data_IF_889842893448
#
_entry.id   IF_889842893448
#
_cell.length_a   1.000
_cell.length_b   1.000
_cell.length_c   1.000
_cell.angle_alpha   90.00
_cell.angle_beta   90.00
_cell.angle_gamma   90.00
#
_symmetry.space_group_name_H-M   'P 1'
#
loop_
_entity.id
_entity.type
_entity.pdbx_description
1 polymer ?
#
# COMPACT_ATOMS: atom_id res chain seq x y z
N UNK A 1 -0.71 4.50 -30.07
CA UNK A 1 0.23 5.33 -29.14
C UNK A 1 0.35 5.22 -27.53
N UNK A 2 1.40 4.23 -27.19
CA UNK A 2 1.97 4.32 -26.07
C UNK A 2 2.14 5.56 -25.04
N UNK A 3 1.49 6.01 -23.92
CA UNK A 3 1.17 6.81 -22.95
C UNK A 3 2.23 6.45 -22.04
N UNK A 4 3.15 7.46 -21.50
CA UNK A 4 4.31 7.53 -20.76
C UNK A 4 3.68 6.74 -19.41
N UNK A 5 4.71 6.51 -18.87
CA UNK A 5 4.17 5.77 -17.44
C UNK A 5 4.24 7.06 -16.74
N UNK A 6 3.51 7.38 -15.80
CA UNK A 6 3.51 8.34 -15.06
C UNK A 6 4.93 8.67 -13.93
N UNK A 7 5.35 7.63 -13.85
CA UNK A 7 6.12 7.24 -12.55
C UNK A 7 7.78 7.27 -13.18
N UNK A 8 7.57 6.87 -14.11
CA UNK A 8 8.71 6.41 -15.13
C UNK A 8 10.48 7.22 -14.52
N UNK A 9 9.98 8.51 -14.70
CA UNK A 9 11.27 9.80 -14.54
C UNK A 9 11.52 9.83 -12.98
N UNK A 10 10.59 9.34 -12.06
CA UNK A 10 10.39 9.39 -10.99
C UNK A 10 11.56 8.44 -9.96
N UNK A 11 11.42 7.18 -10.64
CA UNK A 11 12.28 6.62 -9.66
C UNK A 11 13.59 6.57 -9.61
N UNK A 12 14.65 7.25 -10.93
CA UNK A 12 15.43 7.53 -10.91
C UNK A 12 15.81 8.53 -9.84
N UNK A 13 14.68 9.49 -9.67
CA UNK A 13 14.79 10.59 -8.84
C UNK A 13 15.00 10.05 -6.94
N UNK A 14 14.37 8.77 -6.59
CA UNK A 14 13.86 8.75 -5.60
C UNK A 14 14.29 7.44 -4.99
N UNK A 15 15.24 7.32 -4.81
CA UNK A 15 16.66 6.52 -4.76
C UNK A 15 16.07 5.35 -3.03
N UNK A 16 16.02 4.72 -3.09
CA UNK A 16 15.40 4.10 -1.45
C UNK A 16 14.31 4.34 -1.09
N UNK A 17 13.21 5.11 -1.60
CA UNK A 17 12.13 5.28 -1.13
C UNK A 17 10.98 3.98 -1.35
N UNK A 18 11.45 2.77 -1.73
CA UNK A 18 10.83 1.97 -2.04
C UNK A 18 9.75 1.79 -3.15
N UNK A 19 9.98 3.01 -4.10
CA UNK A 19 9.19 3.10 -5.60
C UNK A 19 9.95 1.80 -6.44
N UNK A 20 9.57 0.90 -7.53
CA UNK A 20 9.97 0.04 -7.75
C UNK A 20 9.93 0.71 -9.62
N UNK A 21 10.90 0.24 -10.01
CA UNK A 21 11.53 0.42 -11.60
C UNK A 21 10.15 -0.01 -12.20
N UNK A 22 9.94 1.18 -13.28
CA UNK A 22 9.02 0.60 -14.14
C UNK A 22 9.52 -0.47 -14.84
N UNK A 23 8.18 -1.27 -15.41
CA UNK A 23 8.85 -2.45 -16.03
C UNK A 23 8.19 -2.07 -17.52
N UNK A 24 8.77 -2.57 -18.14
CA UNK A 24 8.55 -2.51 -19.92
C UNK A 24 8.39 -3.89 -20.29
N UNK A 25 7.44 -4.50 -20.33
CA UNK A 25 7.00 -6.17 -21.28
C UNK A 25 6.42 -5.99 -22.11
N UNK A 26 6.06 -6.52 -23.24
CA UNK A 26 5.60 -6.93 -24.41
C UNK A 26 3.82 -7.44 -24.33
N UNK A 27 3.71 -7.74 -22.96
CA UNK A 27 2.03 -8.42 -22.30
C UNK A 27 1.84 -7.52 -21.43
N UNK A 28 2.66 -6.59 -21.05
CA UNK A 28 1.90 -5.69 -19.69
C UNK A 28 0.95 -5.23 -19.93
N UNK A 29 -0.21 -5.14 -18.76
CA UNK A 29 -1.57 -4.64 -18.62
C UNK A 29 -1.12 -3.07 -18.13
N UNK A 30 -1.26 -2.23 -19.10
CA UNK A 30 -1.37 -0.38 -19.35
C UNK A 30 -2.48 -0.57 -18.61
N UNK A 31 -2.36 1.22 -17.79
CA UNK A 31 -4.04 1.37 -17.32
C UNK A 31 -3.57 2.96 -17.17
N UNK A 32 -4.78 3.87 -18.12
CA UNK A 32 -4.46 5.16 -17.61
C UNK A 32 -4.54 5.81 -16.41
N UNK A 33 -3.91 6.43 -16.23
CA UNK A 33 -3.75 7.58 -15.20
C UNK A 33 -4.88 8.42 -14.37
N UNK A 34 -5.55 8.85 -15.55
CA UNK A 34 -7.02 9.62 -15.65
C UNK A 34 -8.07 8.44 -14.54
N UNK A 35 -7.65 7.34 -14.39
CA UNK A 35 -9.31 6.63 -14.32
C UNK A 35 -9.61 7.01 -12.62
N UNK A 36 -11.20 6.93 -12.21
CA UNK A 36 -11.15 7.51 -11.34
C UNK A 36 -10.52 7.15 -9.94
N UNK A 37 -9.99 5.72 -10.16
CA UNK A 37 -8.97 4.64 -9.17
C UNK A 37 -8.15 5.67 -8.57
N UNK A 38 -7.56 5.86 -9.58
CA UNK A 38 -5.87 6.59 -9.77
C UNK A 38 -6.19 8.25 -9.23
N UNK A 39 -7.34 8.96 -9.67
CA UNK A 39 -7.34 10.20 -9.65
C UNK A 39 -7.50 10.48 -8.10
N UNK A 40 -8.08 9.23 -6.94
CA UNK A 40 -8.25 9.69 -5.84
C UNK A 40 -6.66 8.61 -5.08
N UNK A 41 -6.46 7.98 -5.91
CA UNK A 41 -5.13 7.48 -4.85
C UNK A 41 -3.68 8.01 -5.64
N UNK A 42 -3.52 8.37 -6.46
CA UNK A 42 -2.28 9.44 -6.85
C UNK A 42 -1.74 10.82 -6.09
N UNK A 43 -3.00 11.46 -5.72
CA UNK A 43 -3.00 13.13 -4.42
C UNK A 43 -2.31 12.29 -3.31
N UNK A 44 -2.24 11.33 -2.85
CA UNK A 44 -2.02 10.73 -1.39
C UNK A 44 -0.31 10.82 -1.28
N UNK A 45 0.42 10.52 -3.10
CA UNK A 45 1.32 10.20 -3.00
C UNK A 45 2.45 11.61 -2.90
N UNK A 46 1.56 12.87 -3.04
CA UNK A 46 2.12 14.57 -3.27
C UNK A 46 3.43 14.77 -2.50
N UNK A 47 3.07 14.47 -0.95
CA UNK A 47 4.06 14.88 -0.38
C UNK A 47 5.57 14.23 -0.29
N UNK A 48 5.66 12.91 -0.80
CA UNK A 48 6.93 12.34 -1.12
C UNK A 48 7.40 12.38 -2.99
N UNK A 49 6.32 12.41 -4.07
CA UNK A 49 6.53 12.87 -5.17
C UNK A 49 6.19 13.93 -5.69
N UNK A 50 6.78 14.51 -5.23
CA UNK A 50 6.23 16.34 -6.02
C UNK A 50 5.67 16.30 -7.07
N UNK A 51 6.90 15.53 -8.09
CA UNK A 51 6.75 15.99 -9.51
C UNK A 51 5.21 15.35 -9.93
N UNK A 52 4.73 14.35 -9.06
CA UNK A 52 3.22 14.26 -9.27
C UNK A 52 2.23 15.34 -9.57
N UNK A 53 2.49 16.20 -8.37
CA UNK A 53 1.82 17.66 -8.28
C UNK A 53 1.10 18.00 -9.60
N UNK A 54 2.39 18.42 -10.52
CA UNK A 54 2.50 18.81 -12.28
C UNK A 54 2.00 18.24 -12.73
N UNK A 55 2.00 16.86 -12.69
CA UNK A 55 0.86 16.01 -13.77
C UNK A 55 -0.26 15.44 -13.60
N UNK A 56 -1.09 16.13 -12.16
CA UNK A 56 -2.25 15.74 -11.84
C UNK A 56 -3.27 16.50 -12.53
N UNK A 57 -3.24 17.47 -13.12
CA UNK A 57 -3.84 18.32 -14.18
C UNK A 57 -3.93 17.81 -15.32
N UNK A 58 -2.89 16.77 -16.26
CA UNK A 58 -2.84 16.21 -17.27
C UNK A 58 -2.57 14.31 -17.26
N UNK A 59 -4.03 14.18 -16.33
CA UNK A 59 -3.26 12.52 -16.23
C UNK A 59 -4.04 11.68 -17.28
N UNK A 60 -5.03 12.41 -18.44
CA UNK A 60 -5.28 11.62 -19.39
C UNK A 60 -4.06 11.51 -20.29
N UNK A 61 -2.80 12.24 -20.46
CA UNK A 61 -1.79 12.23 -21.26
C UNK A 61 -0.93 11.04 -20.59
N UNK A 62 -1.00 10.28 -19.51
CA UNK A 62 -0.19 9.28 -18.71
C UNK A 62 -0.80 7.96 -18.60
N UNK A 63 -0.09 7.09 -18.72
CA UNK A 63 -0.29 5.82 -17.89
C UNK A 63 0.54 5.98 -17.01
N UNK A 64 -0.10 4.13 -16.19
CA UNK A 64 0.23 3.43 -15.13
C UNK A 64 0.89 2.14 -15.57
N UNK A 65 1.81 1.56 -15.40
CA UNK A 65 2.58 0.44 -15.48
C UNK A 65 2.16 -0.33 -14.38
N UNK A 66 1.72 -1.70 -15.09
CA UNK A 66 0.96 -2.83 -14.08
C UNK A 66 1.96 -2.55 -13.02
N UNK A 67 2.52 -2.49 -12.49
CA UNK A 67 4.05 -2.49 -11.34
C UNK A 67 3.42 -1.86 -10.38
N UNK A 68 3.39 -0.02 -11.17
CA UNK A 68 2.95 0.90 -9.95
C UNK A 68 1.42 0.78 -9.99
N UNK A 69 0.94 0.56 -11.18
CA UNK A 69 -0.70 0.59 -10.59
C UNK A 69 -0.84 -0.83 -9.51
N UNK A 70 -0.70 -1.32 -9.60
CA UNK A 70 -0.33 -2.30 -8.12
C UNK A 70 -0.03 -2.08 -6.73
N UNK A 71 1.10 -1.30 -7.03
CA UNK A 71 2.26 -0.48 -6.27
C UNK A 71 1.19 0.48 -4.99
N UNK A 72 0.56 1.63 -6.19
CA UNK A 72 0.65 3.07 -5.43
C UNK A 72 -1.03 2.72 -5.00
N UNK A 73 -1.79 2.16 -6.64
CA UNK A 73 -3.32 2.36 -6.27
C UNK A 73 -3.99 0.93 -5.42
N UNK A 74 -3.31 -0.27 -6.46
CA UNK A 74 -3.96 -1.65 -5.45
C UNK A 74 -3.64 -1.60 -3.97
N UNK A 75 -2.54 -1.64 -3.99
CA UNK A 75 -1.46 -1.64 -2.47
C UNK A 75 -1.67 -0.23 -1.66
N UNK A 76 -1.55 -0.53 -0.26
CA UNK A 76 -1.60 0.57 0.51
C UNK A 76 0.08 0.32 1.52
N UNK A 77 0.86 -0.49 0.75
CA UNK A 77 2.07 -0.68 1.70
C UNK A 77 3.24 0.36 1.22
N UNK A 78 3.18 0.94 -0.11
CA UNK A 78 4.10 1.93 -0.21
C UNK A 78 3.90 2.71 1.05
N UNK A 79 2.91 3.35 0.86
CA UNK A 79 2.48 4.17 1.70
C UNK A 79 2.34 4.34 3.10
N UNK A 80 2.43 3.26 3.47
CA UNK A 80 2.27 3.09 5.07
C UNK A 80 3.83 2.82 5.01
N UNK A 81 5.16 2.30 4.52
CA UNK A 81 6.67 2.28 4.02
C UNK A 81 6.48 3.88 4.14
N UNK A 82 6.23 5.11 3.74
CA UNK A 82 6.95 6.19 3.49
C UNK A 82 6.25 7.33 4.68
N UNK A 83 5.40 7.18 4.83
CA UNK A 83 4.74 7.37 5.77
C UNK A 83 5.30 6.81 7.48
N UNK A 84 5.59 5.83 7.55
CA UNK A 84 6.33 5.32 8.52
C UNK A 84 7.88 6.16 8.44
N UNK A 85 8.48 6.46 7.64
CA UNK A 85 10.16 6.70 7.21
C UNK A 85 9.60 8.75 7.49
N UNK A 86 8.75 9.14 6.96
CA UNK A 86 8.23 10.32 7.25
C UNK A 86 7.74 10.66 8.65
N UNK A 87 7.49 9.34 9.49
CA UNK A 87 7.19 9.53 11.31
C UNK A 87 8.78 9.29 12.01
N UNK A 88 9.49 8.73 11.26
CA UNK A 88 10.51 8.69 12.35
C UNK A 88 11.39 10.30 11.86
N UNK A 89 11.01 10.83 10.28
CA UNK A 89 11.36 12.22 10.15
C UNK A 89 11.06 13.00 10.77
N UNK A 90 9.65 13.45 10.89
CA UNK A 90 9.32 14.01 11.81
C UNK A 90 9.60 14.26 13.27
N UNK A 91 9.81 13.19 13.87
CA UNK A 91 10.97 13.42 15.41
C UNK A 91 12.02 13.68 15.16
N UNK A 92 12.93 13.61 14.07
CA UNK A 92 14.32 14.40 13.56
C UNK A 92 14.02 16.48 13.73
N UNK A 93 13.75 16.37 14.75
CA UNK A 93 13.89 17.72 15.48
C UNK A 93 15.40 18.01 15.53
N UNK A 94 16.59 17.71 14.78
CA UNK A 94 17.46 16.95 15.14
C UNK A 94 18.67 18.84 15.18
N UNK A 95 17.61 19.90 14.80
CA UNK A 95 17.99 21.22 14.46
C UNK A 95 18.77 21.49 15.71
N UNK A 96 17.89 20.70 17.00
CA UNK A 96 18.18 21.13 18.55
C UNK A 96 19.37 19.91 18.70
N UNK A 97 19.78 18.96 18.71
CA UNK A 97 20.91 17.75 18.81
C UNK A 97 21.90 18.73 18.09
N UNK A 98 22.15 18.80 16.36
CA UNK A 98 23.15 19.17 15.80
C UNK A 98 23.59 20.54 17.35
N UNK A 99 22.96 21.37 17.54
CA UNK A 99 23.95 22.55 18.08
C UNK A 99 24.19 22.00 19.70
N UNK A 100 23.30 21.10 20.02
CA UNK A 100 23.96 20.61 21.19
C UNK A 100 25.08 19.30 21.26
N UNK A 101 25.56 18.58 20.07
CA UNK A 101 26.31 18.00 19.52
C UNK A 101 27.62 19.06 19.51
N UNK A 102 27.34 20.42 18.48
CA UNK A 102 28.82 20.77 18.53
C UNK A 102 28.98 21.86 19.39
N UNK A 103 28.52 21.91 20.41
CA UNK A 103 28.30 22.50 21.72
C UNK A 103 28.95 21.46 22.64
N UNK A 104 29.26 20.57 22.42
CA UNK A 104 29.58 19.28 23.62
C UNK A 104 31.21 18.92 22.62
N UNK A 105 31.29 19.07 21.41
CA UNK A 105 32.59 18.46 20.80
C UNK A 105 33.40 20.26 20.82
N UNK A 106 32.78 21.29 20.98
CA UNK A 106 33.59 22.46 21.53
C UNK A 106 33.88 22.51 22.54
N UNK A 107 33.14 22.44 23.29
CA UNK A 107 33.73 21.63 24.99
C UNK A 107 34.86 20.85 25.33
N UNK A 108 34.76 19.97 24.69
CA UNK A 108 35.46 19.01 24.85
C UNK A 108 36.92 19.21 24.57
N UNK A 109 37.24 19.91 22.97
CA UNK A 109 38.17 20.19 22.13
C UNK A 109 39.31 21.57 23.46
N UNK A 110 38.62 22.07 24.37
CA UNK A 110 38.72 23.04 25.13
C UNK A 110 39.64 22.07 26.31
N UNK A 111 38.60 21.66 26.74
CA UNK A 111 39.25 20.41 27.76
C UNK A 111 40.17 20.03 27.31
N UNK A 112 40.49 19.34 25.83
CA UNK A 112 41.57 18.66 25.52
C UNK A 112 42.77 19.88 25.51
N UNK A 113 42.57 20.73 25.25
CA UNK A 113 43.82 21.84 24.99
C UNK A 113 44.10 22.23 26.52
N UNK A 114 43.42 22.12 27.66
CA UNK A 114 43.68 22.46 29.12
C UNK A 114 44.46 21.15 29.49
N UNK A 115 44.36 19.69 29.39
CA UNK A 115 44.78 18.46 29.64
C UNK A 115 46.41 19.01 29.20
N UNK A 116 46.70 19.66 27.70
CA UNK A 116 47.80 19.68 27.65
C UNK A 116 49.06 20.16 28.06
N UNK A 117 48.43 21.91 28.86
CA UNK A 117 48.92 22.69 29.53
C UNK A 117 49.21 22.13 31.01
N UNK A 118 48.46 21.20 31.43
CA UNK A 118 48.77 20.87 33.13
C UNK A 118 49.48 19.82 33.13
N UNK A 119 50.09 18.67 31.99
CA UNK A 119 51.15 17.61 31.99
C UNK A 119 52.11 18.07 32.03
N UNK A 120 52.73 19.67 31.56
CA UNK A 120 53.73 20.24 31.52
C UNK A 120 54.22 20.88 33.15
N UNK A 121 53.27 20.69 34.13
CA UNK A 121 53.10 21.27 35.31
C UNK A 121 53.09 20.43 36.51
N UNK A 122 52.96 19.27 36.61
CA UNK A 122 52.70 18.09 37.34
C UNK A 122 54.42 17.24 37.55
N UNK A 123 54.59 17.87 37.93
CA UNK A 123 55.95 17.58 38.68
C UNK A 123 56.39 17.77 40.13
N UNK A 124 55.33 18.37 40.42
CA UNK A 124 55.77 18.79 41.75
C UNK A 124 53.92 18.34 42.68
N UNK A 125 54.08 17.75 43.79
CA UNK A 125 52.84 18.07 44.67
C UNK A 125 51.79 17.12 45.30
N UNK A 126 52.54 16.12 45.91
CA UNK A 126 51.33 15.02 46.58
C UNK A 126 50.57 15.69 47.23
N UNK A 127 49.33 15.92 47.49
CA UNK A 127 48.80 16.92 48.29
C UNK A 127 46.95 17.06 47.83
N UNK A 128 46.39 16.64 46.69
CA UNK A 128 45.32 16.88 46.17
C UNK A 128 44.80 15.87 45.59
N UNK A 129 43.81 14.68 46.50
CA UNK A 129 43.31 13.46 46.15
C UNK A 129 41.97 13.22 46.40
N UNK A 130 41.74 14.18 47.08
CA UNK A 130 40.26 14.09 47.54
C UNK A 130 39.14 14.65 45.80
N UNK A 131 39.66 15.69 45.17
CA UNK A 131 39.25 16.29 44.04
C UNK A 131 39.19 15.18 43.26
N UNK A 132 39.57 14.57 42.83
CA UNK A 132 39.88 13.58 41.66
C UNK A 132 38.85 12.50 41.61
N UNK A 133 38.64 11.90 43.09
CA UNK A 133 37.60 11.04 42.92
C UNK A 133 36.80 11.39 43.36
N UNK A 134 35.78 12.47 43.61
CA UNK A 134 34.88 13.04 43.36
C UNK A 134 34.56 13.80 42.04
N UNK A 135 35.55 13.68 41.54
CA UNK A 135 34.86 14.41 39.54
C UNK A 135 34.74 12.99 39.17
N UNK A 136 35.25 11.82 39.48
CA UNK A 136 35.51 10.51 38.84
C UNK A 136 33.68 10.31 38.87
N UNK A 137 33.72 9.96 40.38
CA UNK A 137 32.37 9.46 40.48
C UNK A 137 31.36 10.35 39.96
N UNK A 138 31.12 11.88 39.56
CA UNK A 138 30.04 12.48 39.12
C UNK A 138 30.14 11.89 37.98
N UNK A 139 31.28 11.86 37.10
CA UNK A 139 31.39 11.69 35.65
C UNK A 139 30.54 10.30 35.71
N UNK A 140 30.97 9.57 36.51
CA UNK A 140 30.00 7.85 35.90
C UNK A 140 28.71 8.04 36.44
N UNK A 141 28.19 8.61 37.42
CA UNK A 141 26.65 8.90 37.61
C UNK A 141 26.10 9.11 36.14
N UNK A 142 26.78 10.33 35.84
CA UNK A 142 26.36 11.09 34.35
C UNK A 142 26.03 9.81 33.41
N UNK A 143 27.27 8.89 32.99
CA UNK A 143 27.33 7.57 32.07
C UNK A 143 25.92 6.94 32.52
N UNK A 144 26.15 6.54 34.27
CA UNK A 144 24.70 5.29 34.30
C UNK A 144 23.50 6.18 33.78
N UNK A 145 23.13 7.66 34.26
CA UNK A 145 21.91 8.47 33.81
C UNK A 145 21.66 8.19 31.99
N UNK A 146 22.67 8.24 31.40
CA UNK A 146 22.89 8.47 30.11
C UNK A 146 22.32 6.96 29.49
N UNK A 147 23.40 5.59 30.19
CA UNK A 147 22.97 4.47 29.63
C UNK A 147 21.21 4.13 29.89
N UNK A 148 20.98 4.84 31.18
CA UNK A 148 19.45 4.21 31.59
C UNK A 148 18.49 5.11 30.73
N UNK A 149 18.21 6.14 30.13
CA UNK A 149 18.42 7.10 29.43
C UNK A 149 17.67 6.06 27.78
N UNK A 150 19.09 5.94 27.70
CA UNK A 150 18.64 4.86 26.05
C UNK A 150 18.19 3.59 26.41
N UNK A 151 18.63 2.82 27.56
CA UNK A 151 17.94 1.86 27.82
C UNK A 151 16.80 2.11 27.21
N UNK A 152 15.74 2.89 28.56
CA UNK A 152 14.60 2.89 28.42
C UNK A 152 13.91 3.34 26.91
N UNK A 153 14.65 4.09 26.03
CA UNK A 153 14.01 4.35 24.71
C UNK A 153 14.17 3.09 24.00
N UNK A 154 15.17 1.78 24.11
CA UNK A 154 15.07 0.74 23.33
C UNK A 154 14.22 0.03 23.84
N UNK A 155 13.54 -0.03 25.06
CA UNK A 155 12.30 -0.79 25.41
C UNK A 155 11.22 -0.38 25.17
N UNK A 156 10.90 1.15 25.08
CA UNK A 156 9.76 1.48 23.87
C UNK A 156 10.03 1.16 22.92
N UNK A 157 10.96 1.35 22.01
CA UNK A 157 11.03 1.01 20.51
C UNK A 157 10.77 -0.75 20.51
N UNK A 158 11.25 -1.60 21.46
CA UNK A 158 10.86 -3.13 21.42
C UNK A 158 9.13 -3.05 21.59
N UNK A 159 8.46 -2.54 22.10
CA UNK A 159 7.18 -2.76 22.85
C UNK A 159 6.31 -2.16 21.62
N UNK A 160 6.77 -1.35 20.74
CA UNK A 160 6.29 -0.81 19.55
C UNK A 160 6.29 -1.55 18.34
N UNK A 161 7.30 -2.19 18.46
CA UNK A 161 7.69 -3.15 17.19
C UNK A 161 6.93 -4.94 17.46
N UNK A 162 6.69 -4.73 18.72
CA UNK A 162 6.18 -5.88 19.40
C UNK A 162 4.66 -5.73 18.84
N UNK A 163 3.82 -4.51 19.15
CA UNK A 163 2.71 -4.25 18.76
C UNK A 163 2.16 -4.45 17.26
N UNK A 164 3.27 -3.59 16.64
CA UNK A 164 3.39 -3.85 14.89
C UNK A 164 3.41 -4.87 14.26
N UNK A 165 3.98 -6.09 15.19
CA UNK A 165 4.05 -7.25 14.65
C UNK A 165 2.45 -8.23 14.88
N UNK A 166 1.86 -8.15 16.09
CA UNK A 166 0.99 -8.46 16.42
C UNK A 166 -0.46 -8.46 15.38
N UNK A 167 -0.43 -6.70 14.94
CA UNK A 167 -0.72 -5.90 14.01
C UNK A 167 -0.94 -7.10 13.00
N UNK A 168 0.55 -6.79 12.09
CA UNK A 168 0.53 -7.45 10.57
C UNK A 168 0.14 -9.00 10.95
N UNK A 169 0.18 -10.11 12.24
CA UNK A 169 0.07 -11.47 12.19
C UNK A 169 -1.32 -11.71 12.03
N UNK A 170 -2.25 -10.84 12.71
CA UNK A 170 -3.78 -10.71 12.65
C UNK A 170 -4.06 -10.55 11.62
N UNK A 171 -3.30 -9.00 10.65
CA UNK A 171 -4.15 -9.26 9.32
C UNK A 171 -3.47 -10.26 8.24
N UNK A 172 -2.73 -10.89 8.68
CA UNK A 172 -2.08 -11.79 7.82
C UNK A 172 -3.55 -13.52 7.65
N UNK A 173 -3.60 -13.44 9.19
CA UNK A 173 -4.83 -14.50 9.50
C UNK A 173 -5.97 -14.12 8.90
N UNK A 174 -6.46 -12.88 9.00
CA UNK A 174 -7.96 -11.92 8.56
C UNK A 174 -7.65 -12.54 6.97
N UNK A 175 -6.75 -11.73 5.92
CA UNK A 175 -6.23 -12.40 4.69
C UNK A 175 -6.38 -13.66 4.20
N UNK A 176 -5.94 -14.63 5.15
CA UNK A 176 -6.06 -15.96 4.60
C UNK A 176 -6.77 -16.54 4.91
N UNK A 177 -8.28 -16.26 5.99
CA UNK A 177 -9.40 -16.21 5.86
C UNK A 177 -10.28 -16.46 5.01
N UNK A 178 -10.24 -15.15 4.34
CA UNK A 178 -10.94 -14.36 3.12
C UNK A 178 -10.54 -15.06 1.88
N UNK A 179 -9.20 -15.65 1.98
CA UNK A 179 -8.97 -16.27 0.46
C UNK A 179 -9.36 -17.30 0.28
N UNK A 180 -9.18 -18.12 2.14
CA UNK A 180 -10.05 -19.63 1.73
C UNK A 180 -11.64 -19.52 1.42
N UNK A 181 -12.05 -18.42 1.67
CA UNK A 181 -13.48 -18.08 1.63
C UNK A 181 -13.86 -18.38 -0.25
N UNK A 182 -12.81 -17.19 -0.63
CA UNK A 182 -13.33 -16.99 -2.13
C UNK A 182 -12.25 -18.18 -2.49
N UNK A 183 -11.73 -19.00 -2.80
CA UNK A 183 -11.46 -19.97 -3.33
C UNK A 183 -12.17 -21.06 -3.02
N UNK A 184 -13.46 -20.99 -2.48
CA UNK A 184 -14.46 -22.07 -2.17
C UNK A 184 -15.12 -22.03 -2.99
N UNK A 185 -15.89 -20.19 -3.07
CA UNK A 185 -16.89 -19.80 -3.85
C UNK A 185 -16.43 -20.07 -5.47
N UNK A 186 -14.97 -19.35 -5.52
CA UNK A 186 -14.67 -19.80 -7.10
C UNK A 186 -14.71 -21.46 -7.04
N UNK A 187 -14.42 -21.88 -6.58
CA UNK A 187 -14.58 -23.43 -6.98
C UNK A 187 -15.88 -24.00 -7.44
N UNK A 188 -16.86 -23.43 -6.71
CA UNK A 188 -18.40 -24.02 -6.64
C UNK A 188 -18.82 -23.15 -7.90
N UNK A 189 -18.67 -21.87 -8.28
CA UNK A 189 -18.96 -21.47 -9.57
C UNK A 189 -17.68 -21.93 -10.77
N UNK A 190 -16.85 -22.40 -10.41
CA UNK A 190 -15.97 -23.44 -11.62
C UNK A 190 -16.88 -24.46 -11.89
N UNK A 191 -17.59 -25.39 -10.99
CA UNK A 191 -18.57 -26.89 -11.26
C UNK A 191 -19.83 -26.28 -11.66
N UNK A 192 -20.10 -25.36 -11.10
CA UNK A 192 -21.46 -24.55 -12.03
C UNK A 192 -21.43 -23.97 -13.38
N UNK A 193 -19.93 -23.44 -13.64
CA UNK A 193 -19.66 -23.31 -15.42
C UNK A 193 -19.96 -24.44 -15.87
N UNK A 194 -18.83 -25.50 -15.72
CA UNK A 194 -18.91 -26.77 -16.32
C UNK A 194 -20.28 -27.74 -17.05
N UNK A 195 -20.70 -27.55 -15.49
CA UNK A 195 -22.37 -27.95 -16.03
C UNK A 195 -23.03 -27.38 -17.16
N UNK A 196 -22.99 -26.23 -16.61
CA UNK A 196 -23.92 -24.97 -17.98
C UNK A 196 -23.59 -25.35 -18.96
N UNK A 197 -22.06 -25.38 -19.08
CA UNK A 197 -21.32 -25.86 -20.61
C UNK A 197 -21.29 -27.16 -20.85
N UNK A 198 -21.16 -28.07 -20.52
CA UNK A 198 -22.17 -29.51 -20.90
C UNK A 198 -23.42 -29.58 -21.13
N UNK A 199 -24.15 -28.36 -20.44
CA UNK A 199 -25.88 -28.69 -21.04
C UNK A 199 -26.15 -27.16 -22.10
N UNK A 200 -25.28 -26.29 -21.61
CA UNK A 200 -25.18 -25.90 -23.46
C UNK A 200 -25.05 -26.25 -24.89
N UNK A 201 -23.58 -27.31 -24.32
CA UNK A 201 -23.02 -28.28 -25.51
C UNK A 201 -23.87 -29.52 -26.08
N UNK A 202 -24.86 -29.92 -24.91
CA UNK A 202 -25.50 -31.50 -25.42
C UNK A 202 -27.01 -30.52 -25.80
N UNK A 203 -27.35 -29.60 -25.44
CA UNK A 203 -28.73 -28.83 -25.96
C UNK A 203 -29.12 -29.30 -27.52
N UNK A 204 -28.34 -29.09 -28.14
CA UNK A 204 -28.90 -29.05 -29.50
C UNK A 204 -27.80 -30.17 -30.32
N UNK A 205 -27.09 -30.79 -30.13
CA UNK A 205 -25.71 -31.51 -30.20
C UNK A 205 -26.47 -32.85 -31.72
N UNK A 206 -27.91 -33.22 -31.68
CA UNK A 206 -28.38 -33.87 -31.91
C UNK A 206 -29.36 -33.60 -32.96
N UNK A 207 -29.08 -33.86 -34.47
CA UNK A 207 -30.83 -33.13 -34.94
C UNK A 207 -31.95 -33.70 -34.70
N UNK A 208 -32.29 -34.86 -33.93
CA UNK A 208 -33.57 -35.11 -32.78
C UNK A 208 -33.34 -34.06 -32.11
N UNK A 209 -32.69 -33.71 -31.25
CA UNK A 209 -32.74 -32.71 -30.23
C UNK A 209 -33.61 -31.07 -31.13
N UNK A 210 -32.68 -30.79 -31.91
CA UNK A 210 -32.96 -29.82 -32.79
C UNK A 210 -34.12 -29.61 -33.15
N UNK A 211 -35.37 -30.70 -33.87
CA UNK A 211 -36.74 -30.91 -34.60
C UNK A 211 -37.01 -30.93 -33.31
N UNK A 212 -36.78 -31.77 -32.29
CA UNK A 212 -37.89 -31.41 -31.19
C UNK A 212 -38.04 -30.01 -30.63
N UNK A 213 -37.04 -29.27 -30.74
CA UNK A 213 -37.05 -27.70 -29.42
C UNK A 213 -37.78 -27.01 -30.79
N UNK A 214 -37.95 -27.54 -31.90
CA UNK A 214 -38.27 -26.12 -33.32
C UNK A 214 -39.78 -26.60 -32.75
N UNK A 215 -40.11 -28.23 -33.01
CA UNK A 215 -41.59 -28.19 -32.43
C UNK A 215 -42.14 -27.74 -31.41
N UNK A 216 -41.13 -27.53 -29.99
CA UNK A 216 -41.90 -26.91 -28.84
C UNK A 216 -41.77 -25.71 -29.53
N UNK A 217 -41.52 -25.13 -29.67
CA UNK A 217 -41.41 -23.63 -29.75
C UNK A 217 -42.81 -23.29 -30.80
N UNK A 218 -42.73 -24.06 -32.20
CA UNK A 218 -44.18 -23.78 -32.82
C UNK A 218 -45.51 -24.18 -32.25
N UNK A 219 -45.26 -25.31 -31.36
CA UNK A 219 -46.56 -25.57 -30.41
C UNK A 219 -46.60 -24.47 -29.30
N UNK A 220 -46.09 -23.55 -28.78
CA UNK A 220 -45.86 -22.32 -28.37
C UNK A 220 -46.34 -21.25 -28.56
N UNK A 221 -45.90 -21.02 -29.72
CA UNK A 221 -46.32 -20.04 -30.72
C UNK A 221 -47.59 -20.30 -31.14
N UNK A 222 -48.02 -21.66 -31.25
CA UNK A 222 -49.46 -21.92 -31.91
C UNK A 222 -50.62 -21.69 -30.65
N UNK A 223 -50.04 -22.17 -29.29
CA UNK A 223 -50.93 -21.60 -27.92
C UNK A 223 -51.11 -20.33 -27.67
N UNK A 224 -50.00 -19.24 -27.88
CA UNK A 224 -50.07 -17.66 -27.89
C UNK A 224 -50.95 -16.79 -28.67
N UNK A 225 -50.71 -17.55 -30.10
CA UNK A 225 -51.82 -16.98 -31.35
C UNK A 225 -52.95 -17.40 -30.67
N UNK A 226 -53.36 -18.38 -30.57
CA UNK A 226 -54.91 -18.99 -30.11
C UNK A 226 -55.56 -17.85 -28.79
N UNK A 227 -54.89 -18.09 -27.72
CA UNK A 227 -54.97 -16.75 -26.78
C UNK A 227 -54.96 -15.68 -27.04
N UNK A 228 -54.51 -15.05 -27.64
CA UNK A 228 -54.76 -13.68 -28.47
C UNK A 228 -55.65 -13.49 -28.97
N UNK A 229 -56.20 -14.25 -30.22
CA UNK A 229 -57.27 -14.36 -30.76
C UNK A 229 -58.30 -14.74 -30.07
N UNK A 230 -58.49 -15.49 -28.81
CA UNK A 230 -59.42 -15.80 -28.06
C UNK A 230 -59.80 -14.51 -27.01
N UNK A 231 -58.76 -13.71 -26.82
CA UNK A 231 -58.97 -12.40 -26.31
C UNK A 231 -59.34 -11.34 -26.68
N UNK A 232 -59.13 -11.10 -28.39
CA UNK A 232 -59.36 -10.41 -29.29
C UNK A 232 -61.10 -10.68 -29.64
N UNK A 233 -61.16 -11.62 -29.21
CA UNK A 233 -63.37 -12.26 -29.72
C UNK A 233 -63.71 -11.85 -28.68
N UNK A 234 -63.44 -12.36 -27.59
CA UNK A 234 -63.43 -11.84 -26.25
C UNK A 234 -64.03 -10.40 -25.77
N UNK A 235 -63.51 -9.85 -26.70
CA UNK A 235 -63.36 -8.12 -26.20
C UNK A 235 -64.57 -7.71 -26.73
N UNK A 236 -65.90 -7.89 -26.57
CA UNK A 236 -67.17 -7.49 -27.17
C UNK A 236 -66.84 -5.58 -27.69
N UNK A 237 -66.26 -5.22 -26.72
CA UNK A 237 -66.14 -3.26 -26.82
C UNK A 237 -65.95 -2.91 -27.76
N UNK A 238 -64.85 -3.98 -28.51
CA UNK A 238 -64.15 -3.98 -29.63
C UNK A 238 -65.04 -3.64 -31.23
N UNK A 239 -66.46 -4.10 -31.10
CA UNK A 239 -67.21 -4.86 -31.94
C UNK A 239 -68.54 -3.80 -31.63
N UNK A 240 -68.63 -3.07 -30.99
CA UNK A 240 -69.61 -2.18 -30.80
C UNK A 240 -69.76 -0.83 -31.58
N UNK A 241 -70.36 -0.57 -32.61
CA UNK A 241 -70.90 0.43 -33.32
C UNK A 241 -71.21 1.33 -32.73
N UNK A 242 -71.02 2.27 -32.31
CA UNK A 242 -71.26 3.55 -31.80
C UNK A 242 -72.26 4.25 -32.64
#
# INVERSE_FOLDING_TARGET
YELPCTLAPSVSLHEGSGLLDCETKDSQTIRHADSKLAKNRLPLYNSFFPELVQIQTHLEDFSLCEKHYNQLIISDFLRQVLLNANYSNKQNRQAYYLDLENELVEKQARTEHAYEMEVEKNTCEIGVQTDEIDNTSHTLENDIFLLQAQLNIKVSEIENLKKQLEYAYDYVVESWGQIQEINKINNELSEKNKELKSKWENRFNSQKKRINSIVQIANYERKNIYNDIESLILNKQRFSLN
#
